data_IF_798952866150
#
_entry.id   IF_798952866150
#
_cell.length_a   1.000
_cell.length_b   1.000
_cell.length_c   1.000
_cell.angle_alpha   90.00
_cell.angle_beta   90.00
_cell.angle_gamma   90.00
#
_symmetry.space_group_name_H-M   'P 1'
#
loop_
_entity.id
_entity.type
_entity.pdbx_description
1 polymer ?
#
# COMPACT_ATOMS: atom_id res chain seq x y z
N UNK A 1 -1.83 11.68 21.63
CA UNK A 1 -1.92 10.52 20.31
C UNK A 1 -1.32 9.41 20.88
N UNK A 2 -1.50 8.48 20.83
CA UNK A 2 -1.04 6.78 21.19
C UNK A 2 -0.03 6.59 19.99
N UNK A 3 -0.95 6.22 19.08
CA UNK A 3 0.13 5.99 17.92
C UNK A 3 0.74 6.78 17.04
N UNK A 4 2.02 6.45 16.81
CA UNK A 4 3.19 7.45 16.32
C UNK A 4 2.52 7.65 14.68
N UNK A 5 2.83 9.13 14.47
CA UNK A 5 1.93 9.87 13.05
C UNK A 5 3.03 9.96 12.51
N UNK A 6 3.76 9.72 11.13
CA UNK A 6 4.05 9.82 10.04
C UNK A 6 3.29 10.16 9.16
N UNK A 7 4.24 11.01 7.89
CA UNK A 7 3.73 11.65 6.84
C UNK A 7 3.09 10.35 5.71
N UNK A 8 3.50 8.60 6.12
CA UNK A 8 2.95 8.28 5.24
C UNK A 8 2.70 7.06 6.52
N UNK A 9 1.82 6.03 6.36
CA UNK A 9 1.21 5.09 7.43
C UNK A 9 0.62 4.00 7.14
N UNK A 10 1.06 2.83 6.86
CA UNK A 10 -0.08 1.79 6.64
C UNK A 10 -0.06 0.86 7.82
N UNK A 11 -1.59 0.17 7.72
CA UNK A 11 -2.08 -0.41 8.62
C UNK A 11 -2.18 -2.19 7.85
N UNK A 12 -1.52 -2.84 8.48
CA UNK A 12 -1.24 -4.23 7.93
C UNK A 12 -1.75 -5.17 9.37
N UNK A 13 -1.76 -6.08 8.89
CA UNK A 13 -2.83 -7.46 9.82
C UNK A 13 -3.08 -8.31 9.43
N UNK A 14 -3.44 -9.64 9.67
CA UNK A 14 -4.92 -10.32 10.10
C UNK A 14 -6.02 -10.37 9.26
N UNK A 15 -6.60 -10.52 8.25
CA UNK A 15 -7.63 -10.93 7.72
C UNK A 15 -9.10 -10.90 9.04
N UNK A 16 -10.13 -9.62 8.96
CA UNK A 16 -11.34 -9.88 9.95
C UNK A 16 -10.37 -8.95 11.51
N UNK A 17 -9.23 -8.76 11.59
CA UNK A 17 -9.12 -7.68 12.93
C UNK A 17 -9.41 -6.79 13.34
N UNK A 18 -9.63 -5.77 12.15
CA UNK A 18 -10.34 -4.35 12.15
C UNK A 18 -9.51 -3.71 12.01
N UNK A 19 -8.64 -3.91 10.66
CA UNK A 19 -7.45 -2.53 9.95
C UNK A 19 -8.03 -1.35 9.53
N UNK A 20 -9.01 -1.63 8.69
CA UNK A 20 -10.36 -0.55 8.04
C UNK A 20 -10.68 0.25 9.32
N UNK A 21 -11.42 -0.34 9.69
CA UNK A 21 -11.91 0.77 11.26
C UNK A 21 -10.82 1.37 12.01
N UNK A 22 -9.92 0.42 12.41
CA UNK A 22 -8.44 1.37 13.07
C UNK A 22 -7.89 2.25 11.93
N UNK A 23 -7.48 1.87 10.81
CA UNK A 23 -7.01 3.35 9.90
C UNK A 23 -7.87 4.08 9.75
N UNK A 24 -9.23 4.03 9.30
CA UNK A 24 -10.07 4.66 9.75
C UNK A 24 -10.23 5.45 10.90
N UNK A 25 -10.34 5.42 11.55
CA UNK A 25 -10.34 6.15 13.06
C UNK A 25 -8.96 7.06 13.18
N UNK A 26 -8.20 6.52 12.97
CA UNK A 26 -6.84 7.23 12.55
C UNK A 26 -6.65 8.58 11.67
N UNK A 27 -6.86 8.13 10.53
CA UNK A 27 -7.71 9.29 9.44
C UNK A 27 -8.74 9.98 10.05
N UNK A 28 -9.58 10.08 10.80
CA UNK A 28 -10.64 10.62 11.23
C UNK A 28 -10.19 11.66 12.71
N UNK A 29 -9.25 10.89 13.23
CA UNK A 29 -8.55 11.73 14.08
C UNK A 29 -7.35 12.84 14.08
N UNK A 30 -6.84 12.92 12.65
CA UNK A 30 -5.75 13.77 12.60
C UNK A 30 -6.26 14.26 11.82
N UNK A 31 -7.47 14.22 11.24
CA UNK A 31 -8.55 14.79 10.39
C UNK A 31 -9.18 16.43 11.39
N UNK A 32 -9.77 15.64 12.36
CA UNK A 32 -10.26 16.95 13.55
C UNK A 32 -9.36 17.56 13.99
N UNK A 33 -7.92 16.86 14.25
CA UNK A 33 -6.83 17.60 14.53
C UNK A 33 -6.11 18.85 13.37
N UNK A 34 -6.86 19.27 12.29
CA UNK A 34 -7.15 19.74 11.41
C UNK A 34 -5.77 19.52 10.97
N UNK A 35 -5.21 18.04 10.24
CA UNK A 35 -4.00 17.80 9.35
C UNK A 35 -5.29 17.53 7.94
N UNK A 36 -4.39 17.57 6.78
CA UNK A 36 -5.14 17.20 5.85
C UNK A 36 -4.77 15.46 5.50
N UNK A 37 -5.62 14.71 5.35
CA UNK A 37 -5.66 13.26 5.34
C UNK A 37 -6.20 12.57 4.29
N UNK A 38 -5.07 12.10 3.36
CA UNK A 38 -5.95 10.53 2.29
C UNK A 38 -5.89 9.48 3.20
N UNK A 39 -6.99 8.99 2.98
CA UNK A 39 -7.12 7.84 3.73
C UNK A 39 -7.39 6.73 2.27
N UNK A 40 -6.24 5.61 2.13
CA UNK A 40 -6.58 5.09 1.14
C UNK A 40 -6.26 3.87 1.23
N UNK A 41 -7.88 2.63 0.71
CA UNK A 41 -7.79 1.47 0.73
C UNK A 41 -7.57 0.41 -0.38
N UNK A 42 -6.56 -0.46 0.13
CA UNK A 42 -6.29 -1.12 -0.69
C UNK A 42 -6.98 -3.19 -0.93
N UNK A 43 -7.87 -2.69 0.27
CA UNK A 43 -8.55 -3.73 0.55
C UNK A 43 -9.71 -4.22 -0.54
N UNK A 44 -9.85 -5.11 -1.19
CA UNK A 44 -11.07 -5.30 -2.56
C UNK A 44 -12.03 -5.09 -2.01
N UNK A 45 -12.61 -5.40 -0.57
CA UNK A 45 -13.66 -5.68 -0.18
C UNK A 45 -14.45 -4.28 0.44
N UNK A 46 -14.14 -3.40 -0.74
CA UNK A 46 -15.10 -2.02 -0.54
C UNK A 46 -15.41 -1.99 0.83
N UNK A 47 -14.70 -1.53 1.71
CA UNK A 47 -15.55 -1.63 3.25
C UNK A 47 -15.36 -0.34 3.94
N UNK A 48 -14.68 0.70 3.07
CA UNK A 48 -14.53 2.37 3.81
C UNK A 48 -15.82 2.89 2.87
N UNK A 49 -16.41 2.50 1.61
CA UNK A 49 -17.59 3.04 1.31
C UNK A 49 -18.96 3.12 2.44
N UNK A 50 -18.83 1.89 3.36
CA UNK A 50 -20.12 1.27 3.72
C UNK A 50 -19.86 2.16 4.98
N UNK A 51 -18.61 2.74 5.56
CA UNK A 51 -18.65 3.27 6.58
C UNK A 51 -19.44 4.61 6.67
N UNK A 52 -18.93 5.33 5.40
CA UNK A 52 -19.80 6.85 4.94
C UNK A 52 -20.63 6.85 4.28
N UNK A 53 -21.74 5.60 3.95
CA UNK A 53 -22.49 5.22 3.08
C UNK A 53 -22.01 6.62 1.79
N UNK A 54 -21.42 6.45 1.14
CA UNK A 54 -20.90 6.85 0.53
C UNK A 54 -20.23 5.70 -1.41
N UNK A 55 -20.28 6.23 -2.01
CA UNK A 55 -19.45 5.54 -3.40
C UNK A 55 -18.14 6.28 -3.58
N UNK A 56 -17.27 5.49 -3.44
CA UNK A 56 -15.52 5.56 -3.28
C UNK A 56 -15.44 5.12 -4.77
N UNK A 57 -13.93 5.88 -5.11
CA UNK A 57 -13.52 5.40 -6.54
C UNK A 57 -11.87 5.63 -6.32
N UNK A 58 -10.87 5.32 -7.30
CA UNK A 58 -9.38 5.61 -6.91
C UNK A 58 -9.29 7.43 -7.19
N UNK A 59 -10.30 8.12 -7.51
CA UNK A 59 -9.72 9.34 -7.49
C UNK A 59 -10.42 9.90 -5.81
N UNK A 60 -9.45 10.60 -5.41
CA UNK A 60 -9.73 11.32 -3.66
C UNK A 60 -11.41 11.85 -3.49
N UNK A 61 -12.12 11.58 -2.98
CA UNK A 61 -13.48 11.44 -2.60
C UNK A 61 -13.26 12.14 -1.30
N UNK A 62 -14.00 13.73 -1.16
CA UNK A 62 -14.16 14.59 -0.19
C UNK A 62 -14.69 13.94 0.82
N UNK A 63 -15.75 12.79 2.24
CA UNK A 63 -15.66 12.99 2.79
C UNK A 63 -16.31 13.86 4.26
N UNK A 64 -15.01 14.37 4.39
CA UNK A 64 -15.12 15.27 5.96
C UNK A 64 -14.19 16.34 5.91
N UNK A 65 -14.02 17.17 6.72
CA UNK A 65 -13.05 18.19 6.56
C UNK A 65 -12.16 17.76 6.94
N UNK A 66 -10.90 18.23 6.24
CA UNK A 66 -9.55 17.81 6.23
C UNK A 66 -9.44 16.06 5.99
N UNK A 67 -10.53 15.18 5.30
CA UNK A 67 -10.63 13.67 5.07
C UNK A 67 -10.73 13.80 3.56
N UNK A 68 -10.08 13.48 2.40
CA UNK A 68 -10.51 12.62 1.51
C UNK A 68 -10.09 11.29 1.51
N UNK A 69 -10.70 10.54 0.67
CA UNK A 69 -10.95 8.95 1.07
C UNK A 69 -10.90 8.60 -0.81
N UNK A 70 -9.77 7.18 -0.63
CA UNK A 70 -9.37 6.81 -2.08
C UNK A 70 -9.92 5.05 -2.10
N UNK A 71 -10.93 4.41 -2.94
CA UNK A 71 -11.04 3.27 -2.84
C UNK A 71 -10.37 2.54 -3.77
N UNK A 72 -9.22 1.62 -3.81
CA UNK A 72 -8.17 1.37 -5.15
C UNK A 72 -9.24 -0.34 -5.40
N UNK A 73 -10.50 -0.27 -6.50
CA UNK A 73 -10.43 -1.79 -6.97
C UNK A 73 -9.29 -2.42 -7.86
N UNK A 74 -9.10 -3.81 -7.53
CA UNK A 74 -7.74 -4.08 -7.79
C UNK A 74 -8.04 -4.43 -9.24
N UNK A 75 -8.92 -5.18 -9.85
CA UNK A 75 -9.67 -5.05 -11.09
C UNK A 75 -9.04 -3.85 -12.08
N UNK A 76 -10.11 -2.98 -11.69
CA UNK A 76 -9.89 -1.06 -12.41
C UNK A 76 -8.38 -0.80 -12.25
N UNK A 77 -8.01 -1.08 -11.20
CA UNK A 77 -6.47 -0.34 -11.12
C UNK A 77 -5.96 -1.12 -12.22
N UNK A 78 -6.15 -2.52 -12.21
CA UNK A 78 -5.11 -3.24 -13.37
C UNK A 78 -5.51 -2.86 -15.17
N UNK A 79 -6.91 -2.69 -15.01
CA UNK A 79 -7.31 -2.34 -16.38
C UNK A 79 -6.59 -0.55 -16.85
N UNK A 80 -6.58 0.32 -15.64
CA UNK A 80 -5.94 1.63 -15.73
C UNK A 80 -4.32 1.34 -16.43
N UNK A 81 -3.90 0.72 -15.68
CA UNK A 81 -2.41 0.26 -15.61
C UNK A 81 -1.92 -0.41 -16.85
N UNK A 82 -2.80 -1.17 -17.47
CA UNK A 82 -2.39 -1.85 -18.83
C UNK A 82 -2.73 -0.52 -19.81
N UNK A 83 -4.00 0.08 -19.50
CA UNK A 83 -4.41 0.63 -21.14
C UNK A 83 -3.11 2.25 -21.00
N UNK A 84 -2.70 2.50 -19.52
CA UNK A 84 -1.87 3.14 -19.68
C UNK A 84 0.09 2.89 -20.00
N UNK A 85 0.38 1.55 -20.08
CA UNK A 85 1.30 0.56 -20.92
C UNK A 85 1.14 0.30 -22.11
N UNK A 86 -0.25 0.37 -22.91
CA UNK A 86 -0.74 0.05 -24.29
C UNK A 86 -0.72 1.48 -25.00
N UNK A 87 -0.96 2.72 -23.83
CA UNK A 87 -0.82 3.95 -24.56
C UNK A 87 1.10 4.65 -24.62
N UNK A 88 1.54 4.21 -23.97
CA UNK A 88 3.00 4.07 -23.93
C UNK A 88 3.66 3.08 -25.23
N UNK A 89 3.61 1.88 -24.95
CA UNK A 89 3.88 0.83 -26.21
C UNK A 89 3.31 1.32 -27.35
N UNK A 90 1.85 1.65 -27.88
CA UNK A 90 1.71 2.25 -29.23
C UNK A 90 2.57 3.70 -29.93
N UNK A 91 2.83 4.37 -28.75
CA UNK A 91 3.49 5.78 -29.02
C UNK A 91 5.01 5.29 -29.25
N UNK A 92 5.60 4.14 -28.51
CA UNK A 92 7.02 4.07 -29.09
C UNK A 92 7.28 2.44 -30.18
N UNK A 93 6.45 2.03 -30.56
CA UNK A 93 5.99 1.25 -31.69
C UNK A 93 5.46 1.32 -33.32
N UNK A 94 5.77 0.59 -34.43
CA UNK A 94 5.24 1.09 -35.40
C UNK A 94 3.65 0.85 -35.46
N UNK A 95 2.70 1.41 -36.26
CA UNK A 95 1.45 0.75 -36.29
C UNK A 95 1.20 -0.74 -36.45
N UNK A 96 2.02 -1.20 -37.65
CA UNK A 96 2.27 -2.58 -37.83
C UNK A 96 2.08 -3.59 -36.58
N UNK A 97 2.56 -2.98 -35.34
CA UNK A 97 2.97 -3.84 -34.42
C UNK A 97 2.19 -3.59 -32.80
N UNK A 98 1.00 -2.47 -33.56
CA UNK A 98 -0.94 -2.28 -32.86
C UNK A 98 -1.18 -3.57 -32.49
N UNK A 99 -1.34 -4.76 -33.17
CA UNK A 99 -2.36 -5.39 -32.79
C UNK A 99 -1.32 -6.79 -32.64
N UNK A 100 -0.38 -6.88 -32.10
CA UNK A 100 0.51 -7.71 -31.35
C UNK A 100 1.08 -7.31 -29.83
N UNK A 101 0.89 -5.91 -29.70
CA UNK A 101 0.48 -4.94 -28.64
C UNK A 101 -0.03 -5.38 -27.69
N UNK A 102 -1.27 -5.55 -28.24
CA UNK A 102 -2.88 -5.94 -27.63
C UNK A 102 -2.68 -7.01 -27.05
N UNK A 103 -2.59 -8.02 -28.20
CA UNK A 103 -2.70 -9.62 -27.69
C UNK A 103 -1.77 -9.82 -26.67
N UNK A 104 -0.92 -9.12 -26.42
CA UNK A 104 0.52 -9.52 -25.29
C UNK A 104 -0.03 -9.09 -23.97
N UNK A 105 -0.39 -7.75 -24.32
CA UNK A 105 -1.53 -7.16 -23.08
C UNK A 105 -2.49 -8.22 -22.36
N UNK A 106 -3.23 -8.63 -23.89
CA UNK A 106 -4.36 -9.83 -22.86
C UNK A 106 -3.66 -10.96 -22.35
N UNK A 107 -2.65 -11.54 -22.45
CA UNK A 107 -2.20 -12.31 -21.98
C UNK A 107 -1.44 -12.14 -20.59
N UNK A 108 -0.69 -10.99 -20.76
CA UNK A 108 -0.16 -10.34 -19.43
C UNK A 108 -1.75 -9.93 -18.34
N UNK A 109 -2.65 -9.40 -18.41
CA UNK A 109 -3.93 -9.14 -17.71
C UNK A 109 -4.24 -10.17 -16.67
N UNK A 110 -3.90 -11.80 -17.60
CA UNK A 110 -4.62 -13.01 -16.57
C UNK A 110 -3.26 -13.23 -15.91
N UNK A 111 -1.88 -12.59 -15.96
CA UNK A 111 -1.00 -13.04 -15.11
C UNK A 111 -0.58 -13.29 -13.67
N UNK A 112 0.11 -14.21 -13.46
CA UNK A 112 0.21 -13.73 -11.79
C UNK A 112 0.93 -13.07 -11.53
N UNK A 113 0.51 -12.20 -11.07
CA UNK A 113 1.50 -10.44 -10.34
C UNK A 113 1.00 -9.44 -10.68
N UNK A 114 0.40 -9.57 -11.76
CA UNK A 114 -0.14 -8.28 -12.15
C UNK A 114 -0.94 -7.04 -11.68
N UNK A 115 -2.12 -7.70 -10.99
CA UNK A 115 -2.92 -6.81 -9.97
C UNK A 115 -2.32 -6.20 -8.67
N UNK A 116 -0.88 -7.19 -8.22
CA UNK A 116 -0.21 -6.92 -7.37
C UNK A 116 1.07 -5.70 -8.02
N UNK A 117 1.34 -6.06 -9.21
CA UNK A 117 2.16 -4.85 -9.85
C UNK A 117 1.43 -3.40 -9.82
N UNK A 118 0.02 -3.65 -10.49
CA UNK A 118 -0.52 -2.29 -10.75
C UNK A 118 -1.16 -1.42 -9.53
N UNK A 119 -1.16 -2.19 -8.80
CA UNK A 119 -1.13 -1.71 -6.98
C UNK A 119 -0.65 -1.33 -6.85
N UNK A 120 0.82 -1.74 -6.93
CA UNK A 120 2.04 -1.29 -6.29
C UNK A 120 2.59 0.11 -7.12
N UNK A 121 1.80 0.38 -8.45
CA UNK A 121 2.13 1.73 -9.05
C UNK A 121 0.85 2.65 -8.79
N UNK A 122 -0.40 2.26 -8.54
CA UNK A 122 -1.06 3.20 -7.59
C UNK A 122 -0.76 3.38 -6.30
N UNK A 123 -0.38 2.34 -5.43
CA UNK A 123 0.40 3.27 -3.88
C UNK A 123 1.54 3.71 -4.58
N UNK A 124 2.34 3.81 -5.73
CA UNK A 124 3.86 4.93 -5.75
C UNK A 124 3.31 5.82 -6.11
N UNK A 125 2.25 6.24 -6.92
CA UNK A 125 1.32 7.60 -7.33
C UNK A 125 0.86 8.35 -6.12
N UNK A 126 -0.06 7.41 -5.10
CA UNK A 126 -0.51 8.40 -3.98
C UNK A 126 0.07 8.77 -2.90
N UNK A 127 1.28 7.94 -2.82
CA UNK A 127 2.19 8.59 -1.71
C UNK A 127 3.03 9.65 -1.82
N UNK A 128 3.00 9.59 -3.12
CA UNK A 128 4.01 11.45 -3.88
C UNK A 128 2.84 12.76 -4.04
N UNK A 129 1.33 12.52 -3.58
CA UNK A 129 0.43 12.91 -3.66
C UNK A 129 0.66 14.64 -3.11
N UNK A 130 0.65 15.74 -3.83
CA UNK A 130 0.64 16.64 -2.82
C UNK A 130 -0.12 16.90 -2.13
N UNK A 131 -0.63 17.87 -1.07
CA UNK A 131 -1.44 18.45 -0.44
C UNK A 131 -1.66 17.97 0.89
N UNK A 132 -1.24 16.74 1.32
CA UNK A 132 -1.82 16.36 2.46
C UNK A 132 -0.68 16.08 3.24
N UNK A 133 -1.19 16.10 4.68
CA UNK A 133 0.45 15.86 5.58
C UNK A 133 0.10 14.28 6.34
N UNK A 134 -0.75 13.68 6.04
CA UNK A 134 -1.04 12.33 6.67
C UNK A 134 -1.83 11.77 5.30
N UNK A 135 -1.10 10.53 4.64
CA UNK A 135 -1.58 9.27 3.92
C UNK A 135 -1.19 8.20 4.24
N UNK A 136 -2.81 7.73 4.92
CA UNK A 136 -3.14 6.34 5.63
C UNK A 136 -3.47 5.57 4.47
N UNK A 137 -2.42 4.14 4.57
CA UNK A 137 -2.95 2.87 3.83
C UNK A 137 -3.51 2.02 4.76
N UNK A 138 -5.08 1.73 4.34
CA UNK A 138 -5.51 0.56 5.00
C UNK A 138 -5.68 -0.84 3.72
N UNK A 139 -4.02 -1.55 4.17
CA UNK A 139 -4.03 -2.79 3.82
C UNK A 139 -4.65 -4.29 3.43
N UNK A 140 -4.59 -4.89 2.23
CA UNK A 140 -5.17 -6.07 2.21
C UNK A 140 -4.17 -7.22 3.48
N UNK A 141 -5.08 -8.39 3.70
CA UNK A 141 -4.59 -9.24 4.52
C UNK A 141 -3.10 -9.49 4.11
N UNK A 142 -2.05 -9.76 5.21
CA UNK A 142 -1.05 -9.57 5.71
C UNK A 142 -0.04 -10.13 4.43
N UNK A 143 -1.10 -11.72 3.66
CA UNK A 143 0.41 -12.35 2.74
C UNK A 143 0.24 -11.56 1.58
N UNK A 144 -0.27 -10.72 1.30
CA UNK A 144 -0.58 -9.87 -0.06
C UNK A 144 0.36 -8.30 0.76
N UNK A 145 0.31 -7.78 1.66
CA UNK A 145 1.10 -6.55 1.90
C UNK A 145 2.60 -6.87 1.86
N UNK A 146 3.03 -7.50 2.87
CA UNK A 146 4.42 -8.20 2.58
C UNK A 146 5.33 -7.86 1.19
N UNK A 147 4.51 -8.82 0.19
CA UNK A 147 4.53 -8.97 -0.79
C UNK A 147 4.42 -7.78 -2.05
N UNK A 148 3.10 -6.89 -1.46
CA UNK A 148 3.89 -5.71 -2.19
C UNK A 148 4.65 -4.27 -1.97
N UNK A 149 4.88 -4.90 -0.80
CA UNK A 149 6.54 -4.03 0.14
C UNK A 149 7.82 -4.18 -0.24
N UNK A 150 7.55 -5.61 -0.65
CA UNK A 150 8.98 -5.99 -1.54
C UNK A 150 9.50 -5.96 -2.62
N UNK A 151 7.88 -5.87 -3.77
CA UNK A 151 8.32 -5.29 -4.96
C UNK A 151 8.44 -4.06 -5.12
N UNK A 152 9.06 -3.30 -4.70
CA UNK A 152 9.94 -1.76 -5.10
C UNK A 152 10.97 -2.34 -5.73
N UNK A 153 11.75 -2.88 -4.31
CA UNK A 153 13.18 -3.08 -4.58
C UNK A 153 13.25 -4.30 -5.92
N UNK A 154 12.33 -5.06 -6.36
CA UNK A 154 12.36 -6.11 -6.89
C UNK A 154 12.19 -5.23 -8.85
N UNK A 155 11.07 -4.41 -8.48
CA UNK A 155 10.53 -3.81 -9.82
C UNK A 155 11.86 -2.78 -10.61
N UNK A 156 12.27 -1.70 -9.72
CA UNK A 156 13.78 -1.32 -9.63
C UNK A 156 14.73 -2.05 -10.65
N UNK A 157 15.00 -3.01 -9.90
CA UNK A 157 16.06 -4.19 -10.40
C UNK A 157 15.91 -4.67 -11.46
N UNK A 158 14.50 -5.07 -12.20
CA UNK A 158 13.78 -5.57 -13.12
C UNK A 158 13.65 -4.30 -14.57
N UNK A 159 12.94 -3.00 -13.99
CA UNK A 159 13.33 -1.99 -14.93
C UNK A 159 14.84 -1.48 -15.02
N UNK A 160 15.61 -1.77 -14.11
CA UNK A 160 16.97 -1.84 -14.49
C UNK A 160 17.99 -2.60 -15.11
N UNK A 161 17.18 -3.54 -15.14
CA UNK A 161 18.27 -5.04 -16.52
C UNK A 161 17.55 -4.78 -17.47
N UNK A 162 16.25 -4.13 -17.90
CA UNK A 162 15.65 -3.87 -18.79
C UNK A 162 16.37 -2.79 -19.65
N UNK A 163 16.77 -1.61 -18.68
CA UNK A 163 17.77 -0.30 -19.35
C UNK A 163 18.72 -0.77 -19.80
N UNK A 164 19.75 -1.94 -19.32
CA UNK A 164 21.37 -2.28 -19.52
C UNK A 164 21.19 -2.88 -20.85
N UNK A 165 20.30 -3.83 -21.11
CA UNK A 165 20.01 -4.60 -21.68
C UNK A 165 19.99 -3.73 -23.44
N UNK A 166 18.72 -2.55 -23.10
CA UNK A 166 18.41 -2.08 -24.25
C UNK A 166 19.85 -0.72 -24.84
N UNK A 167 20.81 -0.43 -23.42
CA UNK A 167 21.82 0.45 -23.86
C UNK A 167 23.12 -0.46 -24.89
N UNK A 168 22.96 -1.82 -24.23
CA UNK A 168 23.44 -2.86 -24.94
C UNK A 168 22.91 -2.90 -26.53
N UNK A 169 22.07 -3.37 -26.41
CA UNK A 169 21.42 -3.27 -28.32
C UNK A 169 21.23 -1.90 -28.59
N UNK A 170 21.44 -1.20 -28.25
CA UNK A 170 21.79 0.37 -28.36
C UNK A 170 23.23 0.66 -29.24
N UNK A 171 24.14 0.30 -28.40
CA UNK A 171 25.83 0.28 -28.71
C UNK A 171 26.17 -0.80 -29.88
N UNK A 172 25.33 -1.77 -29.63
CA UNK A 172 25.87 -2.30 -30.57
C UNK A 172 25.09 -1.70 -31.76
N UNK A 173 23.71 -1.45 -32.67
CA UNK A 173 23.27 -0.74 -33.45
C UNK A 173 23.94 0.11 -34.12
N UNK A 174 24.53 0.77 -32.97
CA UNK A 174 25.03 2.27 -33.44
C UNK A 174 26.59 1.62 -33.94
N UNK A 175 27.03 0.44 -33.66
CA UNK A 175 28.29 0.09 -33.96
C UNK A 175 28.11 -0.39 -35.67
N UNK A 176 26.75 -0.93 -35.66
CA UNK A 176 26.36 -1.63 -36.93
C UNK A 176 26.66 -0.51 -37.87
N UNK A 177 25.57 0.33 -37.58
CA UNK A 177 25.24 1.48 -38.67
C UNK A 177 26.68 2.78 -38.59
N UNK A 178 27.45 2.22 -38.59
CA UNK A 178 29.08 3.33 -38.28
C UNK A 178 28.82 4.39 -39.73
N UNK A 179 29.06 5.85 -39.19
CA UNK A 179 29.47 6.74 -40.44
C UNK A 179 28.32 7.12 -40.94
N UNK A 180 27.04 7.29 -40.81
CA UNK A 180 26.19 7.57 -41.65
C UNK A 180 24.91 8.08 -40.78
N UNK A 181 24.49 8.34 -39.64
CA UNK A 181 23.34 9.12 -38.55
C UNK A 181 23.34 10.04 -38.92
N UNK A 182 22.13 10.64 -39.29
CA UNK A 182 21.75 12.24 -38.90
C UNK A 182 21.46 12.54 -37.92
N UNK A 183 21.83 13.56 -37.25
CA UNK A 183 21.13 14.09 -35.70
C UNK A 183 19.61 14.10 -35.85
N UNK A 184 18.91 13.66 -36.81
CA UNK A 184 17.35 13.61 -36.09
C UNK A 184 16.65 12.14 -36.76
N UNK A 185 17.27 10.92 -36.62
CA UNK A 185 16.94 10.03 -36.91
C UNK A 185 15.62 9.63 -36.14
N UNK A 186 14.42 9.22 -36.62
CA UNK A 186 13.07 8.88 -35.76
C UNK A 186 13.61 8.07 -34.91
N UNK A 187 14.26 7.06 -34.70
CA UNK A 187 14.82 5.41 -34.28
C UNK A 187 15.40 6.19 -32.71
N UNK A 188 16.12 7.08 -33.26
CA UNK A 188 17.01 7.43 -31.68
C UNK A 188 15.92 8.61 -31.06
N UNK A 189 14.84 9.39 -31.57
CA UNK A 189 14.06 9.84 -30.75
C UNK A 189 13.13 8.83 -30.12
N UNK A 190 12.85 7.95 -30.89
CA UNK A 190 11.75 6.93 -30.11
C UNK A 190 12.40 6.22 -29.18
N UNK A 191 13.89 5.88 -28.77
CA UNK A 191 14.71 5.11 -28.18
C UNK A 191 14.72 6.06 -27.18
N UNK A 192 15.34 7.57 -26.95
CA UNK A 192 15.43 8.08 -26.21
C UNK A 192 13.71 8.52 -25.29
N UNK A 193 12.77 8.38 -25.75
CA UNK A 193 11.26 8.09 -25.05
C UNK A 193 11.07 7.03 -24.55
N UNK A 194 11.58 6.02 -25.01
CA UNK A 194 11.40 4.51 -24.28
C UNK A 194 12.41 4.89 -23.11
N UNK A 195 14.01 5.04 -23.01
CA UNK A 195 14.76 5.34 -21.68
C UNK A 195 13.78 6.23 -21.03
N UNK A 196 13.23 7.49 -21.42
CA UNK A 196 12.68 8.66 -20.37
C UNK A 196 11.73 7.88 -19.66
N UNK A 197 10.90 7.22 -20.08
CA UNK A 197 9.76 6.22 -19.93
C UNK A 197 10.16 4.97 -18.78
N UNK A 198 10.98 4.44 -19.07
CA UNK A 198 11.58 3.83 -18.05
C UNK A 198 12.25 4.09 -16.90
N UNK A 199 13.16 5.05 -17.18
CA UNK A 199 13.71 6.44 -15.95
C UNK A 199 12.68 6.50 -14.93
N UNK A 200 11.84 7.39 -15.67
CA UNK A 200 10.62 7.68 -14.59
C UNK A 200 10.11 6.74 -14.05
N UNK A 201 9.33 5.38 -14.24
CA UNK A 201 9.35 4.46 -13.10
C UNK A 201 10.42 3.98 -12.73
N UNK A 202 11.57 3.79 -12.82
CA UNK A 202 12.86 3.29 -11.85
C UNK A 202 12.34 4.32 -11.10
N UNK A 203 12.48 5.59 -10.87
CA UNK A 203 12.51 6.74 -9.92
C UNK A 203 11.22 6.47 -8.93
N UNK A 204 9.92 6.28 -9.57
CA UNK A 204 8.79 6.19 -9.19
C UNK A 204 8.92 5.42 -8.01
N UNK A 205 9.60 4.11 -8.76
CA UNK A 205 9.86 2.65 -7.36
C UNK A 205 10.96 2.90 -6.23
N UNK A 206 11.78 3.78 -6.90
CA UNK A 206 13.16 3.60 -5.69
C UNK A 206 12.61 4.95 -5.16
N UNK A 207 11.98 6.11 -5.31
CA UNK A 207 11.69 6.62 -4.40
C UNK A 207 10.41 6.27 -3.72
N UNK A 208 9.66 5.13 -3.99
CA UNK A 208 8.86 4.66 -2.83
C UNK A 208 8.90 4.16 -1.96
N UNK A 209 10.93 3.08 -2.22
CA UNK A 209 11.27 2.62 -1.59
C UNK A 209 11.92 3.09 -0.63
N UNK A 210 12.33 4.30 -1.17
CA UNK A 210 13.21 5.16 0.27
C UNK A 210 12.13 5.56 0.75
N UNK A 211 10.94 6.47 0.49
CA UNK A 211 9.90 6.49 1.47
C UNK A 211 9.71 5.48 2.82
N UNK A 212 9.20 4.21 2.23
CA UNK A 212 8.80 2.96 3.20
C UNK A 212 10.39 2.83 4.06
N UNK A 213 11.30 3.23 3.58
CA UNK A 213 12.77 2.65 4.65
C UNK A 213 13.03 3.56 5.49
N UNK A 214 12.65 5.12 5.06
CA UNK A 214 12.69 6.24 6.08
C UNK A 214 12.05 6.37 7.05
N UNK A 215 12.48 6.02 8.54
CA UNK A 215 11.41 6.09 9.65
C UNK A 215 10.79 7.60 9.96
N UNK A 216 11.33 8.02 9.70
CA UNK A 216 10.66 9.95 9.71
C UNK A 216 9.61 9.79 8.51
N UNK A 217 9.67 9.27 7.63
CA UNK A 217 8.44 9.56 6.17
C UNK A 217 7.37 8.24 6.54
N UNK A 218 7.85 7.22 7.03
CA UNK A 218 6.76 6.53 6.70
C UNK A 218 6.70 5.71 8.21
N UNK A 219 5.91 5.13 8.67
CA UNK A 219 5.39 4.10 9.71
C UNK A 219 4.56 2.99 9.39
N UNK A 220 4.73 1.38 10.04
CA UNK A 220 3.54 0.76 9.80
C UNK A 220 3.05 0.64 10.91
N UNK A 221 1.55 0.07 11.16
CA UNK A 221 0.80 0.23 12.53
C UNK A 221 0.55 -1.64 12.33
N UNK A 222 0.87 -2.79 13.21
CA UNK A 222 0.17 -3.79 12.94
C UNK A 222 -1.28 -3.78 13.48
N UNK A 223 -2.02 -4.17 13.29
CA UNK A 223 -3.50 -4.29 13.46
C UNK A 223 -3.71 -6.20 14.26
N UNK A 224 -3.85 -6.56 15.27
CA UNK A 224 -4.02 -7.53 15.31
C UNK A 224 -5.37 -7.62 16.58
N UNK A 225 -6.09 -8.60 16.97
CA UNK A 225 -6.69 -9.44 18.04
C UNK A 225 -5.84 -10.63 19.31
N UNK A 226 -6.32 -10.39 20.10
CA UNK A 226 -5.33 -10.77 21.36
C UNK A 226 -5.26 -12.48 21.28
N UNK A 227 -5.73 -12.80 20.29
CA UNK A 227 -5.88 -14.34 19.63
C UNK A 227 -4.06 -15.32 19.29
N UNK A 228 -3.87 -16.04 19.57
CA UNK A 228 -2.96 -16.94 19.55
C UNK A 228 -2.66 -16.70 18.03
N UNK A 229 -3.33 -17.15 16.91
CA UNK A 229 -3.29 -17.22 15.82
C UNK A 229 -2.83 -15.81 15.17
N UNK A 230 -3.62 -14.90 15.46
CA UNK A 230 -3.14 -13.56 15.10
C UNK A 230 -2.08 -12.99 15.74
N UNK A 231 -1.87 -13.12 16.46
CA UNK A 231 -0.54 -12.80 17.57
C UNK A 231 0.86 -13.54 16.57
N UNK A 232 0.53 -14.78 16.58
CA UNK A 232 1.90 -15.80 16.18
C UNK A 232 1.85 -15.09 14.57
N UNK A 233 0.93 -14.48 13.63
CA UNK A 233 0.91 -13.93 12.29
C UNK A 233 1.52 -12.67 12.48
N UNK A 234 1.22 -11.91 13.43
CA UNK A 234 1.92 -10.90 13.74
C UNK A 234 3.38 -10.69 13.91
N UNK A 235 3.84 -11.62 14.39
CA UNK A 235 5.26 -11.59 14.52
C UNK A 235 5.81 -11.98 13.15
N UNK A 236 5.60 -13.22 12.46
CA UNK A 236 5.78 -13.35 11.53
C UNK A 236 5.67 -11.93 9.71
N UNK A 237 4.97 -11.19 10.33
CA UNK A 237 4.93 -9.96 9.67
C UNK A 237 5.70 -8.72 10.10
N UNK A 238 5.90 -8.61 11.48
CA UNK A 238 6.82 -7.92 11.63
C UNK A 238 8.39 -7.99 11.16
N UNK A 239 9.00 -9.32 11.66
CA UNK A 239 9.88 -10.14 11.20
C UNK A 239 10.25 -9.46 9.60
N UNK A 240 8.89 -9.86 9.12
CA UNK A 240 9.04 -9.44 7.48
C UNK A 240 9.00 -8.17 7.16
N UNK A 241 8.32 -7.38 7.76
CA UNK A 241 8.71 -5.81 7.57
C UNK A 241 10.33 -5.23 7.66
N UNK A 242 10.68 -5.85 9.54
CA UNK A 242 12.12 -5.43 9.64
C UNK A 242 13.01 -5.85 8.96
N UNK A 243 13.39 -7.05 8.47
CA UNK A 243 13.61 -7.75 7.42
C UNK A 243 14.15 -6.55 6.14
N UNK A 244 13.34 -6.09 5.50
CA UNK A 244 13.18 -4.90 4.72
C UNK A 244 13.33 -3.57 4.82
N UNK A 245 13.73 -3.66 6.49
CA UNK A 245 13.97 -2.11 6.97
C UNK A 245 12.61 -1.11 6.68
N UNK A 246 11.63 -1.61 7.05
CA UNK A 246 10.53 -0.92 7.34
C UNK A 246 10.33 -0.87 8.93
N UNK A 247 9.71 0.20 9.49
CA UNK A 247 9.61 0.42 10.84
C UNK A 247 7.94 0.04 10.98
N UNK A 248 8.23 -0.24 12.04
CA UNK A 248 6.88 -0.58 12.72
C UNK A 248 6.60 0.08 14.01
N UNK A 249 6.22 1.32 14.17
CA UNK A 249 5.85 2.12 15.30
C UNK A 249 4.89 1.53 16.01
N UNK A 250 3.76 0.45 15.69
CA UNK A 250 2.87 -0.16 17.26
C UNK A 250 2.55 -1.14 16.95
N UNK A 251 1.70 -1.45 17.57
CA UNK A 251 1.01 -2.72 17.72
C UNK A 251 -0.42 -2.24 17.96
N UNK A 252 -1.75 -2.71 17.43
CA UNK A 252 -3.03 -2.14 17.47
C UNK A 252 -3.86 -3.44 18.56
N UNK A 253 -3.94 -3.81 19.30
CA UNK A 253 -4.70 -4.72 19.96
C UNK A 253 -5.83 -4.24 19.51
N UNK A 254 -7.11 -4.81 18.75
CA UNK A 254 -8.03 -4.71 18.87
C UNK A 254 -9.01 -5.66 19.42
N UNK A 255 -10.30 -5.03 19.71
CA UNK A 255 -11.38 -6.07 20.65
C UNK A 255 -10.87 -6.50 21.59
N UNK A 256 -10.29 -5.92 22.56
CA UNK A 256 -9.76 -6.71 24.12
C UNK A 256 -11.13 -6.56 24.72
N UNK A 257 -11.29 -7.60 25.38
CA UNK A 257 -12.35 -7.96 26.38
C UNK A 257 -12.42 -6.98 27.44
N UNK A 258 -13.62 -6.10 27.83
CA UNK A 258 -13.31 -5.01 28.76
C UNK A 258 -12.78 -6.33 30.09
N UNK A 259 -12.33 -5.55 31.04
CA UNK A 259 -12.16 -5.93 32.65
C UNK A 259 -13.20 -5.96 33.57
N UNK A 260 -13.93 -5.50 32.84
CA UNK A 260 -15.53 -5.16 34.18
C UNK A 260 -16.75 -5.82 33.46
N UNK A 261 -16.19 -6.83 32.07
CA UNK A 261 -17.17 -7.65 31.41
C UNK A 261 -18.40 -8.55 32.04
N UNK A 262 -18.05 -8.65 33.60
CA UNK A 262 -18.54 -9.35 34.22
C UNK A 262 -17.54 -11.07 34.20
N UNK A 263 -18.12 -12.11 34.63
CA UNK A 263 -17.69 -13.23 35.03
C UNK A 263 -17.94 -14.31 33.59
N UNK A 264 -18.63 -13.79 32.55
CA UNK A 264 -18.73 -14.28 31.70
C UNK A 264 -17.85 -14.07 30.64
N UNK A 265 -17.24 -12.96 30.47
CA UNK A 265 -16.18 -12.59 29.54
C UNK A 265 -14.49 -13.09 30.33
N UNK A 266 -14.53 -13.16 31.67
CA UNK A 266 -13.71 -13.27 32.28
C UNK A 266 -12.34 -14.52 31.82
N UNK A 267 -13.22 -15.89 31.32
CA UNK A 267 -12.07 -16.79 30.29
C UNK A 267 -11.45 -16.45 29.22
N UNK A 268 -12.54 -15.88 28.59
CA UNK A 268 -12.00 -15.42 27.48
C UNK A 268 -11.10 -14.26 27.93
N UNK A 269 -10.71 -13.27 28.41
CA UNK A 269 -9.51 -12.53 28.77
C UNK A 269 -8.33 -13.30 29.49
N UNK A 270 -8.88 -14.42 29.97
CA UNK A 270 -7.53 -15.37 30.15
C UNK A 270 -6.93 -15.69 29.20
N UNK A 271 -7.76 -16.03 28.22
CA UNK A 271 -7.23 -16.77 27.19
C UNK A 271 -6.44 -15.42 26.26
N UNK A 272 -6.75 -14.56 26.63
CA UNK A 272 -6.52 -13.04 25.69
C UNK A 272 -5.29 -12.63 26.22
N UNK A 273 -4.49 -12.75 27.54
CA UNK A 273 -3.72 -12.15 28.31
C UNK A 273 -2.74 -13.37 27.65
N UNK A 274 -2.80 -14.62 28.06
CA UNK A 274 -2.19 -15.70 27.64
C UNK A 274 -1.51 -15.50 26.03
N UNK A 275 -2.32 -15.08 25.33
CA UNK A 275 -1.92 -14.58 23.83
C UNK A 275 -0.76 -12.93 24.10
N UNK A 276 -1.37 -12.80 24.54
CA UNK A 276 -0.59 -10.90 24.77
C UNK A 276 1.02 -12.02 25.75
N UNK A 277 1.02 -13.19 26.48
CA UNK A 277 2.55 -12.86 27.19
C UNK A 277 3.14 -13.53 26.03
N UNK A 278 2.47 -14.28 25.08
CA UNK A 278 3.15 -14.72 23.77
C UNK A 278 4.14 -13.70 22.79
N UNK A 279 3.17 -12.66 22.82
CA UNK A 279 3.30 -11.46 22.02
C UNK A 279 4.67 -10.54 22.98
N UNK A 280 4.41 -10.56 24.17
CA UNK A 280 5.32 -9.84 24.84
C UNK A 280 6.74 -10.48 24.90
N UNK A 281 7.07 -11.97 24.94
CA UNK A 281 8.14 -12.90 24.65
C UNK A 281 9.07 -12.76 23.58
N UNK A 282 8.18 -11.97 22.45
CA UNK A 282 8.96 -11.82 20.94
C UNK A 282 8.80 -10.01 20.71
N UNK A 283 7.75 -9.46 20.85
CA UNK A 283 7.98 -7.91 21.00
C UNK A 283 7.48 -6.92 21.62
N UNK A 284 8.60 -7.60 22.66
CA UNK A 284 8.13 -6.17 24.38
C UNK A 284 8.70 -5.18 23.90
N UNK A 285 9.61 -4.61 23.27
CA UNK A 285 9.98 -3.37 22.75
C UNK A 285 9.05 -2.41 21.81
N UNK A 286 8.13 -2.99 21.05
CA UNK A 286 7.41 -2.61 20.64
C UNK A 286 6.15 -1.73 21.34
N UNK A 287 5.56 -0.57 20.95
CA UNK A 287 5.04 0.13 21.51
C UNK A 287 3.26 -0.41 21.05
N UNK A 288 2.34 -0.71 21.95
CA UNK A 288 1.52 -1.02 22.16
C UNK A 288 0.03 -0.22 22.38
N UNK A 289 -0.50 -0.52 21.89
CA UNK A 289 -2.04 0.29 21.59
C UNK A 289 -3.41 -0.58 21.99
N UNK A 290 -4.30 -0.83 23.15
CA UNK A 290 -5.10 -1.76 23.38
C UNK A 290 -6.14 -0.80 23.39
N UNK A 291 -7.36 -1.61 21.96
CA UNK A 291 -8.86 -0.81 21.74
C UNK A 291 -9.69 -2.04 22.83
N UNK A 292 -10.78 -1.47 23.37
CA UNK A 292 -11.44 -2.53 24.22
C UNK A 292 -12.52 -2.84 22.81
N UNK A 293 -13.25 -3.91 23.25
CA UNK A 293 -14.65 -4.34 22.12
C UNK A 293 -15.41 -3.13 22.53
N UNK A 294 -16.27 -2.47 21.39
CA UNK A 294 -17.25 -1.32 21.62
C UNK A 294 -18.54 -2.35 21.80
N UNK A 295 -19.42 -1.64 22.36
CA UNK A 295 -21.00 -2.50 22.55
C UNK A 295 -21.95 -2.25 21.58
N UNK A 296 -21.43 -1.38 20.64
CA UNK A 296 -22.43 -0.95 19.69
C UNK A 296 -21.91 -1.55 18.13
N UNK A 297 -22.18 -0.95 17.30
CA UNK A 297 -22.54 -1.64 15.72
C UNK A 297 -20.76 -0.45 15.43
N UNK A 298 -19.55 -0.94 14.91
CA UNK A 298 -18.05 -1.00 14.52
C UNK A 298 -18.58 0.04 13.18
N UNK A 299 -19.42 -0.46 12.25
CA UNK A 299 -19.38 -0.03 11.13
C UNK A 299 -19.86 1.42 11.07
N UNK A 300 -20.00 2.64 11.84
CA UNK A 300 -20.35 3.56 11.69
C UNK A 300 -19.37 4.82 12.21
N UNK A 301 -19.74 6.14 11.90
CA UNK A 301 -18.78 7.31 12.20
C UNK A 301 -18.61 7.15 13.40
N UNK A 302 -19.60 7.14 14.24
CA UNK A 302 -19.70 7.45 15.51
C UNK A 302 -18.57 6.16 16.34
N UNK A 303 -18.57 5.54 16.09
CA UNK A 303 -17.70 4.15 16.08
C UNK A 303 -16.50 4.25 16.08
N UNK A 304 -16.14 4.93 14.67
CA UNK A 304 -14.97 5.65 14.58
C UNK A 304 -14.27 6.73 15.16
N UNK A 305 -15.51 7.78 16.21
CA UNK A 305 -14.95 8.66 17.07
C UNK A 305 -14.25 7.99 18.29
N UNK A 306 -15.44 6.90 18.77
CA UNK A 306 -15.21 6.83 19.91
C UNK A 306 -13.64 5.52 19.86
N UNK A 307 -13.05 5.14 18.69
CA UNK A 307 -12.25 4.34 18.55
C UNK A 307 -10.70 5.57 18.38
N UNK A 308 -10.93 6.85 17.73
CA UNK A 308 -10.08 7.71 17.43
C UNK A 308 -9.23 8.29 18.35
N UNK A 309 -10.44 8.59 20.00
CA UNK A 309 -10.17 9.20 21.29
C UNK A 309 -9.25 8.27 21.81
N UNK A 310 -9.23 7.03 21.39
CA UNK A 310 -8.31 6.13 22.02
C UNK A 310 -6.87 5.93 21.21
N UNK A 311 -6.43 6.36 19.83
CA UNK A 311 -5.81 6.07 19.20
C UNK A 311 -4.92 7.45 19.30
#
# INVERSE_FOLDING_TARGET
>A
MLLEAAPVMFFGGKGGVGKTTVSAAAAVRLAEAGRRVLLVSTDPAHNLGHIWDAQLSDDPTPLEPNLDVVELDPAATTERHLADVERSMRAMMPERMHPEIRRHLDLARHSPGMHEAAMLEAVAELVDRPGYDHIIFDTAPSGHTSRLLALPELMAAYTGGLMQRREQSDKFSRAVRGLGGTVDDPVERRNQEIRATLLRRRRKFERLRDILTDPAACTFHIVLTAERLPVLESCELYDDLTSNSIRVGSLVINRRSPADAGEFMAPRRAVENSALELLDSQLADVPRVELPWLPGEIGTRAALAAIAERL
#
